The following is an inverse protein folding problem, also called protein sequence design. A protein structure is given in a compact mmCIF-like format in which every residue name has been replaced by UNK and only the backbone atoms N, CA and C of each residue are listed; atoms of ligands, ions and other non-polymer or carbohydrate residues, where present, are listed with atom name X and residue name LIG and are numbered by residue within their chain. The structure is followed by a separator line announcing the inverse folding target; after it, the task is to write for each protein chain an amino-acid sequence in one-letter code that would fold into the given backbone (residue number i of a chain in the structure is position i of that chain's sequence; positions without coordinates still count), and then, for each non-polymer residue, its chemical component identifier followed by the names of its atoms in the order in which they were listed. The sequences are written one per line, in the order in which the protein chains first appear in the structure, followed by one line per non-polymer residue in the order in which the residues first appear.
data_IF_513246235763
#
_entry.id   IF_513246235763
#
_cell.length_a   1.000
_cell.length_b   1.000
_cell.length_c   1.000
_cell.angle_alpha   90.00
_cell.angle_beta   90.00
_cell.angle_gamma   90.00
#
_symmetry.space_group_name_H-M   'P 1'
#
loop_
_entity.id
_entity.type
_entity.pdbx_description
1 polymer ?
#
# COMPACT_ATOMS: atom_id res chain seq x y z
N UNK A 1 -4.43 -3.54 -18.36
CA UNK A 1 -4.86 -2.56 -16.69
C UNK A 1 -4.14 -2.19 -16.09
N UNK A 2 -4.56 -1.08 -15.68
CA UNK A 2 -3.26 -0.02 -14.57
C UNK A 2 -2.59 -0.68 -13.43
N UNK A 3 -1.66 -0.96 -13.14
CA UNK A 3 -0.69 -1.00 -11.85
C UNK A 3 0.28 0.22 -11.45
N UNK A 4 0.14 0.15 -9.81
CA UNK A 4 0.98 1.03 -9.21
C UNK A 4 1.60 0.10 -7.76
N UNK A 5 2.56 1.03 -7.45
CA UNK A 5 3.17 0.36 -6.27
C UNK A 5 2.46 1.36 -5.39
N UNK A 6 1.98 0.52 -4.21
CA UNK A 6 1.15 1.48 -3.05
C UNK A 6 1.23 0.80 -1.59
N UNK A 7 1.30 2.27 -0.95
CA UNK A 7 1.19 1.47 0.56
C UNK A 7 -0.06 1.22 1.30
N UNK A 8 -0.11 -0.03 1.65
CA UNK A 8 -1.67 -0.98 1.94
C UNK A 8 -1.29 -1.76 3.11
N UNK A 9 -2.34 -0.82 4.50
CA UNK A 9 -2.10 -0.85 5.65
C UNK A 9 -3.34 -1.55 6.23
N UNK A 10 -3.59 -3.08 6.89
CA UNK A 10 -4.48 -3.61 7.38
C UNK A 10 -4.55 -2.94 9.05
N UNK A 11 -6.08 -2.27 8.58
CA UNK A 11 -6.44 -1.36 10.24
C UNK A 11 -7.33 -1.95 11.29
N UNK A 12 -8.53 -3.25 10.46
CA UNK A 12 -9.24 -4.24 10.86
C UNK A 12 -9.45 -3.99 12.86
N UNK A 13 -9.82 -2.23 12.76
CA UNK A 13 -10.70 -1.86 14.47
C UNK A 13 -9.52 -1.33 14.58
N UNK A 14 -8.20 -1.10 14.60
CA UNK A 14 -7.11 -0.52 14.82
C UNK A 14 -6.62 1.05 14.23
N UNK A 15 -6.14 1.98 14.86
CA UNK A 15 -5.15 2.93 14.14
C UNK A 15 -4.47 2.40 13.39
N UNK A 16 -3.50 1.76 13.68
CA UNK A 16 -1.78 1.32 12.77
C UNK A 16 -1.74 0.06 12.97
N UNK A 17 -1.75 -0.87 11.81
CA UNK A 17 -1.65 -1.90 11.90
C UNK A 17 -0.74 -2.31 10.90
N UNK A 18 -0.41 -4.06 10.44
CA UNK A 18 0.59 -4.31 9.57
C UNK A 18 0.37 -3.81 8.03
N UNK A 19 2.00 -3.60 7.42
CA UNK A 19 1.68 -2.33 6.32
C UNK A 19 2.21 -3.02 5.43
N UNK A 20 2.61 -2.95 4.12
CA UNK A 20 3.32 -3.25 3.02
C UNK A 20 3.15 -2.35 1.96
N UNK A 21 4.57 -2.56 1.25
CA UNK A 21 4.63 -1.49 -0.36
C UNK A 21 4.59 -2.84 -1.18
N UNK A 22 3.57 -2.30 -2.27
CA UNK A 22 3.25 -3.88 -3.07
C UNK A 22 2.59 -3.14 -4.00
N UNK A 23 2.64 -4.03 -5.43
CA UNK A 23 2.10 -3.73 -6.87
C UNK A 23 0.41 -3.91 -6.61
N UNK A 24 0.07 -3.04 -6.62
CA UNK A 24 -1.64 -3.18 -6.61
C UNK A 24 -2.47 -2.68 -8.23
N UNK A 25 -3.05 -4.10 -8.48
CA UNK A 25 -4.05 -3.76 -10.15
C UNK A 25 -5.14 -2.97 -9.40
N UNK A 26 -5.56 -2.47 -10.68
CA UNK A 26 -6.93 -1.31 -10.69
C UNK A 26 -7.92 -2.19 -11.74
N UNK A 27 -8.86 -2.67 -11.20
CA UNK A 27 -10.09 -2.76 -12.43
C UNK A 27 -10.17 -1.90 -13.34
N UNK A 28 -10.92 -1.99 -14.99
CA UNK A 28 -11.01 -0.84 -15.67
C UNK A 28 -11.47 0.27 -15.97
N UNK A 29 -12.42 0.07 -14.52
CA UNK A 29 -13.14 0.86 -13.96
C UNK A 29 -12.87 1.85 -12.68
N UNK A 30 -11.70 1.55 -11.99
CA UNK A 30 -10.74 1.85 -11.37
C UNK A 30 -11.31 1.87 -9.13
N UNK A 31 -12.33 1.24 -9.73
CA UNK A 31 -13.60 0.75 -8.52
C UNK A 31 -12.67 -0.25 -7.69
N UNK A 32 -12.28 -1.14 -8.24
CA UNK A 32 -11.48 -2.74 -7.29
C UNK A 32 -9.85 -2.35 -7.45
N UNK A 33 -9.09 -2.73 -6.31
CA UNK A 33 -7.94 -2.48 -6.49
C UNK A 33 -7.81 -4.69 -6.23
N UNK A 34 -6.64 -4.93 -6.76
CA UNK A 34 -5.93 -6.04 -6.25
C UNK A 34 -4.36 -6.26 -6.12
N UNK A 35 -4.30 -6.81 -5.05
CA UNK A 35 -3.08 -7.33 -4.27
C UNK A 35 -3.32 -8.82 -3.44
N UNK A 36 -1.85 -9.50 -4.14
CA UNK A 36 -1.48 -11.06 -4.04
C UNK A 36 -3.06 -11.88 -3.38
N UNK A 37 -4.17 -11.58 -4.55
CA UNK A 37 -4.79 -12.71 -4.77
C UNK A 37 -6.45 -12.08 -3.88
N UNK A 38 -5.83 -11.14 -3.10
CA UNK A 38 -7.09 -9.97 -2.31
C UNK A 38 -7.50 -9.33 -3.69
N UNK A 39 -9.03 -9.08 -2.69
CA UNK A 39 -9.59 -7.85 -3.88
C UNK A 39 -10.31 -6.98 -2.69
N UNK A 40 -9.72 -5.49 -2.77
CA UNK A 40 -10.24 -4.21 -2.25
C UNK A 40 -11.48 -3.23 -2.96
N UNK A 41 -12.46 -3.04 -2.10
CA UNK A 41 -13.09 -2.38 -2.95
C UNK A 41 -13.27 -0.66 -2.14
N UNK A 42 -13.18 0.39 -2.60
CA UNK A 42 -12.76 2.02 -1.73
C UNK A 42 -14.35 1.71 -1.35
N UNK A 43 -14.23 2.51 -0.01
CA UNK A 43 -15.71 2.80 1.07
C UNK A 43 -15.72 4.54 0.18
N UNK A 44 -16.87 5.19 0.66
CA UNK A 44 -17.55 5.76 0.47
C UNK A 44 -17.23 7.12 1.37
N UNK A 45 -16.61 6.66 2.73
CA UNK A 45 -16.45 7.74 3.73
C UNK A 45 -15.24 6.99 4.56
N UNK A 46 -14.11 7.58 3.93
CA UNK A 46 -13.06 7.14 4.99
C UNK A 46 -12.68 8.09 5.82
N UNK A 47 -12.22 7.60 7.06
CA UNK A 47 -11.77 8.71 8.43
C UNK A 47 -10.55 7.47 8.79
N UNK A 48 -10.37 6.55 9.13
CA UNK A 48 -9.20 5.79 9.72
C UNK A 48 -8.75 4.32 9.06
N UNK A 49 -9.79 4.15 7.56
CA UNK A 49 -9.62 3.32 6.58
C UNK A 49 -10.01 4.17 5.26
N UNK A 50 -9.96 3.52 3.73
CA UNK A 50 -10.32 3.63 2.78
C UNK A 50 -11.22 2.67 1.91
N UNK A 51 -10.98 1.47 1.97
CA UNK A 51 -11.23 0.40 1.46
C UNK A 51 -11.15 -0.91 2.62
N UNK A 52 -12.10 -1.94 2.03
CA UNK A 52 -12.44 -3.21 2.73
C UNK A 52 -11.54 -4.15 2.10
N UNK A 53 -11.29 -5.20 2.36
CA UNK A 53 -10.86 -6.69 1.41
C UNK A 53 -12.58 -7.35 1.41
N UNK A 54 -12.73 -7.66 0.19
CA UNK A 54 -14.21 -8.61 -0.07
C UNK A 54 -14.56 -9.29 0.73
N UNK A 55 -13.12 -10.70 0.89
CA UNK A 55 -13.69 -11.82 1.31
C UNK A 55 -13.79 -11.96 3.04
N UNK A 56 -12.58 -10.70 3.70
CA UNK A 56 -12.88 -11.23 5.11
C UNK A 56 -13.43 -9.72 5.86
N UNK A 57 -13.89 -8.98 5.13
CA UNK A 57 -14.57 -7.76 5.77
C UNK A 57 -13.99 -6.67 6.17
N UNK A 58 -12.48 -7.13 6.32
CA UNK A 58 -11.20 -6.27 7.15
C UNK A 58 -11.06 -5.01 6.51
N UNK A 59 -10.83 -4.14 6.93
CA UNK A 59 -10.45 -2.40 6.84
C UNK A 59 -9.31 -2.10 6.41
N UNK A 60 -9.14 -1.75 5.16
CA UNK A 60 -7.73 -1.00 4.62
C UNK A 60 -7.23 0.30 4.69
N UNK A 61 -6.64 0.60 4.70
CA UNK A 61 -5.63 1.70 4.30
C UNK A 61 -4.91 1.77 2.81
N UNK A 62 -5.00 2.22 1.84
CA UNK A 62 -4.12 2.06 0.72
C UNK A 62 -4.42 3.02 -0.34
N UNK A 63 -2.73 3.60 -0.42
CA UNK A 63 -2.34 5.29 -0.90
C UNK A 63 -1.53 4.98 -1.73
N UNK A 64 -0.66 5.82 -2.30
CA UNK A 64 0.32 5.73 -3.39
C UNK A 64 1.20 6.40 -2.56
N UNK A 65 2.10 5.56 -2.65
CA UNK A 65 3.60 5.75 -1.73
C UNK A 65 4.43 7.22 -1.84
N UNK A 66 5.01 8.36 -1.35
CA UNK A 66 5.06 9.37 -1.54
C UNK A 66 6.70 9.33 -1.40
N UNK A 67 7.53 10.29 -1.53
CA UNK A 67 8.85 10.41 -2.18
C UNK A 67 9.44 10.67 -0.50
N UNK A 68 9.00 11.25 -0.06
CA UNK A 68 9.72 11.53 1.84
C UNK A 68 9.50 10.49 2.43
N UNK A 69 8.63 9.18 2.10
CA UNK A 69 8.25 8.11 2.70
C UNK A 69 7.39 8.49 4.34
N UNK A 70 6.68 9.20 4.14
CA UNK A 70 5.60 9.67 4.77
C UNK A 70 4.09 9.04 4.75
N UNK A 71 4.21 7.54 3.88
CA UNK A 71 3.13 6.59 3.77
C UNK A 71 2.28 6.01 4.59
N UNK A 72 2.51 5.74 5.79
CA UNK A 72 1.86 5.78 6.59
C UNK A 72 0.75 7.20 7.35
N UNK A 73 -0.14 6.73 7.82
CA UNK A 73 -1.47 7.82 7.93
C UNK A 73 -0.86 8.49 9.39
N UNK A 74 -0.61 6.86 10.31
CA UNK A 74 -0.61 6.89 12.31
C UNK A 74 0.41 6.19 12.22
N UNK A 75 1.22 5.07 11.31
CA UNK A 75 2.31 4.58 12.15
C UNK A 75 3.21 5.25 11.68
N UNK A 76 4.61 4.72 12.18
CA UNK A 76 5.93 5.28 12.05
C UNK A 76 6.77 3.75 12.20
N UNK A 77 6.20 2.75 11.75
CA UNK A 77 7.10 1.53 11.47
C UNK A 77 7.89 1.16 10.20
N UNK A 78 8.53 0.30 10.50
CA UNK A 78 8.96 0.13 8.87
C UNK A 78 8.24 -0.82 8.05
N UNK A 79 8.04 -0.48 7.03
CA UNK A 79 7.19 -1.14 6.26
C UNK A 79 7.79 -1.94 5.13
N UNK A 80 7.76 -3.39 5.01
CA UNK A 80 8.54 -4.51 4.12
C UNK A 80 8.17 -4.11 2.88
N UNK A 81 8.83 -4.04 1.77
CA UNK A 81 8.65 -3.64 0.00
C UNK A 81 8.70 -5.08 -0.29
N UNK A 82 7.77 -5.18 -1.45
CA UNK A 82 7.93 -6.24 -1.90
C UNK A 82 8.72 -6.80 -3.06
N UNK A 83 9.59 -7.88 -3.24
CA UNK A 83 10.78 -8.15 -3.59
C UNK A 83 10.83 -7.61 -5.48
N UNK A 84 9.59 -7.52 -5.95
CA UNK A 84 9.81 -7.82 -7.25
C UNK A 84 9.24 -6.24 -7.84
N UNK A 85 9.15 -5.36 -6.90
CA UNK A 85 8.99 -3.70 -6.60
C UNK A 85 9.94 -2.95 -6.41
N UNK A 86 11.18 -3.58 -5.42
CA UNK A 86 11.86 -3.15 -4.45
C UNK A 86 13.33 -1.94 -5.27
N UNK A 87 13.77 -2.35 -6.47
CA UNK A 87 14.39 -1.53 -6.80
C UNK A 87 13.94 -0.15 -7.86
N UNK A 88 12.34 -0.74 -8.38
CA UNK A 88 11.40 0.54 -9.03
C UNK A 88 11.06 1.41 -7.88
N UNK A 89 10.49 0.82 -6.36
CA UNK A 89 9.99 1.88 -5.27
C UNK A 89 11.59 2.63 -4.99
N UNK A 90 12.02 2.41 -5.07
CA UNK A 90 13.76 3.24 -4.37
C UNK A 90 14.23 4.19 -5.19
N UNK A 91 14.26 3.41 -6.81
CA UNK A 91 14.63 4.24 -7.38
C UNK A 91 13.87 4.99 -8.32
N UNK A 92 12.80 5.15 -8.53
CA UNK A 92 11.57 6.01 -9.29
C UNK A 92 10.47 6.85 -8.12
N UNK A 93 10.46 5.93 -7.40
CA UNK A 93 9.12 6.73 -5.91
C UNK A 93 10.17 6.91 -4.87
N UNK A 94 11.10 6.85 -4.38
CA UNK A 94 12.02 7.56 -3.46
C UNK A 94 12.95 8.48 -3.70
N UNK A 95 13.69 7.97 -5.27
CA UNK A 95 14.64 8.63 -5.84
C UNK A 95 15.86 8.54 -4.59
N UNK A 96 16.40 7.82 -4.39
CA UNK A 96 17.23 6.68 -3.72
C UNK A 96 17.57 5.55 -4.25
N UNK A 97 18.53 5.66 -5.60
CA UNK A 97 19.27 4.13 -6.06
C UNK A 97 20.27 3.38 -4.90
N UNK A 98 20.69 4.21 -4.12
CA UNK A 98 21.71 3.35 -2.90
C UNK A 98 21.36 2.95 -1.87
N UNK A 99 19.20 2.97 -1.61
CA UNK A 99 19.05 2.12 -1.13
C UNK A 99 17.93 0.88 -1.87
N UNK A 100 18.22 0.49 -3.03
CA UNK A 100 17.21 -0.10 -3.76
C UNK A 100 17.51 -1.99 -3.56
N UNK A 101 18.34 -2.35 -2.31
CA UNK A 101 18.85 -3.36 -1.34
C UNK A 101 17.57 -3.44 -0.24
N UNK A 102 17.21 -2.44 -0.45
CA UNK A 102 16.80 -2.21 1.60
C UNK A 102 15.28 -3.33 1.09
N UNK A 103 15.25 -3.92 2.29
CA UNK A 103 13.52 -4.80 2.56
C UNK A 103 12.47 -3.56 2.68
N UNK A 104 12.40 -2.99 3.39
CA UNK A 104 11.90 -2.56 4.26
C UNK A 104 12.33 -0.65 4.10
N UNK A 105 10.86 0.03 3.65
CA UNK A 105 11.15 1.70 4.04
C UNK A 105 10.43 2.42 5.73
N UNK A 106 11.38 3.12 5.56
CA UNK A 106 11.29 4.36 7.07
C UNK A 106 10.52 5.23 6.81
#
# INVERSE_FOLDING_TARGET
MKSRIMYIERKAGSITGEARIGRVEFSKTGRSMYYKGQEFIKTKSGYKHNCIETSSNEEYWISGCKKDGSDALYSKQATPIDDDIREEYWTMIRNRPELKNNKVSN
#
